data_IF_096613574199
#
_entry.id   IF_096613574199
#
_cell.length_a   1.000
_cell.length_b   1.000
_cell.length_c   1.000
_cell.angle_alpha   90.00
_cell.angle_beta   90.00
_cell.angle_gamma   90.00
#
_symmetry.space_group_name_H-M   'P 1'
#
loop_
_entity.id
_entity.type
_entity.pdbx_description
1 polymer ?
#
# COMPACT_ATOMS: atom_id res chain seq x y z
N UNK A 1 -4.87 9.91 4.84
CA UNK A 1 -5.63 9.27 5.43
C UNK A 1 -6.37 7.72 4.98
N UNK A 2 -6.31 7.09 5.25
CA UNK A 2 -6.57 5.15 4.78
C UNK A 2 -7.43 4.97 5.73
N UNK A 3 -8.66 4.27 4.97
CA UNK A 3 -9.04 3.42 5.51
C UNK A 3 -9.18 2.34 5.60
N UNK A 4 -9.29 1.90 7.20
CA UNK A 4 -8.50 0.59 7.47
C UNK A 4 -9.52 -0.46 8.07
N UNK A 5 -10.04 -1.62 7.30
CA UNK A 5 -10.83 -2.57 8.04
C UNK A 5 -9.86 -3.80 9.41
N UNK A 6 -10.32 -3.02 10.79
CA UNK A 6 -9.96 -3.92 11.17
C UNK A 6 -10.86 -4.83 11.89
N UNK A 7 -10.38 -6.44 11.48
CA UNK A 7 -11.09 -7.58 11.72
C UNK A 7 -10.42 -8.39 13.17
N UNK A 8 -11.75 -8.66 13.98
CA UNK A 8 -11.11 -9.49 15.10
C UNK A 8 -11.50 -10.76 14.80
N UNK A 9 -11.12 -11.63 14.65
CA UNK A 9 -10.83 -12.77 14.44
C UNK A 9 -12.26 -13.95 15.54
N UNK A 10 -13.00 -14.43 14.98
CA UNK A 10 -13.93 -15.32 15.75
C UNK A 10 -15.13 -14.15 16.41
N UNK A 11 -15.54 -14.88 17.39
CA UNK A 11 -17.01 -14.12 18.32
C UNK A 11 -18.23 -14.88 17.75
N UNK A 12 -18.85 -15.13 19.40
CA UNK A 12 -19.81 -15.25 19.57
C UNK A 12 -19.71 -16.82 20.12
N UNK A 13 -20.64 -17.74 19.63
CA UNK A 13 -20.71 -19.12 18.97
C UNK A 13 -19.28 -19.70 18.76
N UNK A 14 -18.20 -18.73 17.91
CA UNK A 14 -17.11 -19.35 17.51
C UNK A 14 -16.06 -19.00 18.79
N UNK A 15 -15.63 -19.51 19.62
CA UNK A 15 -14.36 -19.42 20.23
C UNK A 15 -13.19 -19.08 20.13
N UNK A 16 -12.82 -19.89 18.87
CA UNK A 16 -11.24 -19.91 18.32
C UNK A 16 -11.01 -20.95 18.57
N UNK A 17 -9.72 -20.67 19.13
CA UNK A 17 -8.95 -21.88 19.43
C UNK A 17 -8.99 -21.53 20.76
N UNK A 18 -8.78 -22.60 21.72
CA UNK A 18 -8.73 -22.41 23.10
C UNK A 18 -8.00 -23.45 23.79
N UNK A 19 -7.76 -22.92 24.75
CA UNK A 19 -5.85 -23.60 25.75
C UNK A 19 -6.53 -22.78 27.39
N UNK A 20 -6.73 -24.03 28.34
CA UNK A 20 -7.15 -23.70 29.82
C UNK A 20 -8.02 -22.70 30.18
N UNK A 21 -9.22 -22.14 29.21
CA UNK A 21 -10.36 -21.38 29.56
C UNK A 21 -9.58 -20.14 28.97
N UNK A 22 -8.97 -20.08 28.22
CA UNK A 22 -8.65 -18.65 27.41
C UNK A 22 -9.07 -19.15 26.03
N UNK A 23 -9.99 -18.09 25.18
CA UNK A 23 -10.38 -18.00 24.25
C UNK A 23 -10.11 -17.06 23.43
N UNK A 24 -9.61 -17.62 22.27
CA UNK A 24 -9.17 -16.39 20.63
C UNK A 24 -9.81 -15.41 20.28
N UNK A 25 -11.22 -15.59 20.75
CA UNK A 25 -12.12 -14.52 20.20
C UNK A 25 -11.86 -13.24 21.19
N UNK A 26 -11.59 -13.64 22.31
CA UNK A 26 -11.40 -12.52 23.57
C UNK A 26 -10.11 -11.32 23.66
N UNK A 27 -9.16 -12.26 23.01
CA UNK A 27 -7.60 -11.98 23.15
C UNK A 27 -7.95 -10.73 21.45
N UNK A 28 -8.39 -11.53 20.30
CA UNK A 28 -8.43 -10.58 19.76
C UNK A 28 -9.20 -9.99 19.34
N UNK A 29 -10.23 -9.55 20.22
CA UNK A 29 -11.25 -8.72 20.21
C UNK A 29 -10.70 -7.33 21.25
N UNK A 30 -10.20 -7.70 22.04
CA UNK A 30 -9.48 -7.01 22.88
C UNK A 30 -8.50 -6.47 21.69
N UNK A 31 -7.46 -6.85 21.23
CA UNK A 31 -6.31 -6.61 20.42
C UNK A 31 -6.89 -6.01 19.44
N UNK A 32 -7.74 -5.98 18.35
CA UNK A 32 -8.41 -5.37 17.25
C UNK A 32 -8.74 -4.08 17.78
N UNK A 33 -9.39 -3.68 19.34
CA UNK A 33 -9.86 -2.45 19.71
C UNK A 33 -8.54 -1.38 19.53
N UNK A 34 -7.28 -2.14 20.83
CA UNK A 34 -6.06 -1.50 20.62
C UNK A 34 -5.59 -1.32 19.71
N UNK A 35 -5.10 -2.07 18.60
CA UNK A 35 -4.66 -1.57 17.83
C UNK A 35 -5.26 -0.54 16.81
N UNK A 36 -6.91 -0.68 16.55
CA UNK A 36 -7.76 0.39 16.14
C UNK A 36 -7.59 1.77 16.50
N UNK A 37 -7.49 2.00 17.76
CA UNK A 37 -7.55 3.34 18.51
C UNK A 37 -6.47 3.95 18.13
N UNK A 38 -5.27 3.20 17.81
CA UNK A 38 -3.99 3.28 17.98
C UNK A 38 -4.07 4.24 16.15
N UNK A 39 -4.65 3.50 15.72
CA UNK A 39 -4.44 4.08 14.08
C UNK A 39 -5.31 4.93 14.00
N UNK A 40 -6.35 5.42 15.30
CA UNK A 40 -7.63 6.43 14.80
C UNK A 40 -6.67 7.71 15.50
N UNK A 41 -5.88 7.85 16.71
CA UNK A 41 -5.11 8.60 16.98
C UNK A 41 -4.13 8.80 15.91
N UNK A 42 -3.53 8.48 15.55
CA UNK A 42 -2.95 8.49 13.88
C UNK A 42 -2.98 9.26 12.33
N UNK A 43 -4.77 9.73 12.86
CA UNK A 43 -5.31 10.28 11.85
C UNK A 43 -5.58 9.11 10.70
N UNK A 44 -6.09 7.89 10.94
CA UNK A 44 -6.45 6.70 10.06
C UNK A 44 -8.38 6.89 10.14
N UNK A 45 -8.63 5.95 9.35
CA UNK A 45 -10.26 5.73 9.16
C UNK A 45 -10.31 4.45 9.97
N UNK A 46 -10.92 3.83 10.89
CA UNK A 46 -10.99 2.80 11.01
C UNK A 46 -12.16 2.15 11.05
N UNK A 47 -12.36 1.07 10.43
CA UNK A 47 -13.38 0.14 10.27
C UNK A 47 -13.60 -0.97 10.78
N UNK A 48 -14.33 -1.58 12.25
CA UNK A 48 -14.23 -2.58 12.71
C UNK A 48 -14.97 -3.72 12.45
N UNK A 49 -14.95 -5.37 12.10
CA UNK A 49 -15.88 -6.06 11.89
C UNK A 49 -16.88 -6.35 12.93
N UNK A 50 -16.35 -6.11 13.90
CA UNK A 50 -17.30 -6.24 15.19
C UNK A 50 -16.62 -5.94 16.79
N UNK A 51 -16.90 -5.02 17.62
CA UNK A 51 -16.81 -3.87 18.58
C UNK A 51 -16.81 -4.89 20.23
N UNK A 52 -17.64 -5.95 19.40
CA UNK A 52 -18.57 -6.80 20.92
C UNK A 52 -18.48 -7.97 20.71
N UNK A 53 -18.81 -9.26 21.27
CA UNK A 53 -18.44 -10.38 21.46
C UNK A 53 -19.90 -11.10 20.41
N UNK A 54 -19.85 -10.66 19.02
CA UNK A 54 -20.57 -11.31 18.39
C UNK A 54 -19.59 -12.01 16.98
N UNK A 55 -20.43 -13.19 16.18
CA UNK A 55 -20.20 -14.19 15.55
C UNK A 55 -19.99 -13.59 13.93
N UNK A 56 -19.43 -13.08 13.53
CA UNK A 56 -19.89 -12.71 11.70
C UNK A 56 -18.67 -13.72 10.92
N UNK A 57 -19.15 -14.77 9.59
CA UNK A 57 -18.82 -15.22 9.06
C UNK A 57 -18.15 -14.67 7.92
N UNK A 58 -16.61 -15.23 7.64
CA UNK A 58 -15.44 -14.47 6.94
C UNK A 58 -15.84 -13.84 5.59
N UNK A 59 -16.85 -14.54 4.93
CA UNK A 59 -17.96 -13.90 3.87
C UNK A 59 -18.01 -12.35 4.59
N UNK A 60 -19.02 -12.72 5.30
CA UNK A 60 -19.89 -11.28 5.54
C UNK A 60 -18.67 -10.03 6.39
N UNK A 61 -17.48 -10.37 6.97
CA UNK A 61 -16.44 -9.75 7.40
C UNK A 61 -15.32 -8.83 6.18
N UNK A 62 -15.03 -10.08 4.67
CA UNK A 62 -14.54 -9.44 3.60
C UNK A 62 -15.47 -8.56 2.99
N UNK A 63 -17.29 -8.88 3.08
CA UNK A 63 -17.95 -7.79 2.67
C UNK A 63 -18.25 -6.27 3.47
N UNK A 64 -18.20 -6.59 4.73
CA UNK A 64 -18.21 -5.27 5.48
C UNK A 64 -16.51 -4.14 4.87
N UNK A 65 -15.61 -4.84 4.52
CA UNK A 65 -14.35 -4.16 3.96
C UNK A 65 -15.02 -3.30 2.47
N UNK A 66 -15.23 -4.81 1.87
CA UNK A 66 -15.61 -4.10 -0.08
C UNK A 66 -16.69 -3.13 0.21
N UNK A 67 -17.39 -3.00 1.11
CA UNK A 67 -18.38 -2.00 0.72
C UNK A 67 -18.07 -0.63 1.45
N UNK A 68 -17.17 -0.70 2.54
CA UNK A 68 -16.49 0.61 2.79
C UNK A 68 -15.37 0.73 1.84
N UNK A 69 -15.01 -0.32 0.67
CA UNK A 69 -14.33 0.48 -0.24
C UNK A 69 -12.87 0.91 0.67
N UNK A 70 -12.59 -0.05 2.25
CA UNK A 70 -10.87 0.53 2.60
C UNK A 70 -10.18 0.12 1.63
N UNK A 71 -9.20 0.45 2.03
CA UNK A 71 -7.49 0.48 1.49
C UNK A 71 -6.44 -0.86 1.99
N UNK A 72 -7.49 -0.77 2.85
CA UNK A 72 -6.75 -2.14 3.66
C UNK A 72 -7.54 -2.50 4.54
N UNK A 73 -7.41 -4.44 4.69
CA UNK A 73 -7.84 -4.77 5.59
C UNK A 73 -6.69 -5.50 6.41
N UNK A 74 -7.05 -5.83 7.73
CA UNK A 74 -6.44 -6.32 8.81
C UNK A 74 -6.96 -7.52 9.56
N UNK A 75 -6.64 -8.64 9.59
CA UNK A 75 -7.56 -9.45 10.39
C UNK A 75 -6.30 -9.78 11.49
N UNK A 76 -6.81 -10.02 12.94
CA UNK A 76 -6.24 -10.26 13.94
C UNK A 76 -6.86 -11.39 14.38
N UNK A 77 -5.44 -12.45 14.51
CA UNK A 77 -5.92 -13.70 14.97
C UNK A 77 -4.82 -14.12 16.52
N UNK A 78 -4.82 -15.30 16.73
CA UNK A 78 -3.67 -16.25 17.72
C UNK A 78 -3.48 -17.75 17.12
N UNK A 79 -2.57 -18.12 16.85
CA UNK A 79 -2.46 -19.34 16.51
C UNK A 79 -2.35 -20.46 17.34
N UNK A 80 -2.39 -22.05 16.95
CA UNK A 80 -2.46 -22.44 17.69
C UNK A 80 -2.12 -23.98 17.10
N UNK A 81 -1.38 -25.01 17.77
CA UNK A 81 -0.48 -26.29 17.48
C UNK A 81 -1.27 -27.25 17.79
N UNK A 82 -1.41 -28.55 16.86
CA UNK A 82 -1.73 -29.74 17.94
C UNK A 82 -1.43 -29.95 18.83
N UNK A 83 0.00 -29.67 19.29
CA UNK A 83 0.35 -29.97 20.62
C UNK A 83 0.32 -28.70 21.62
N UNK A 84 0.10 -28.60 22.67
CA UNK A 84 0.38 -27.43 23.39
C UNK A 84 2.03 -26.75 23.24
N UNK A 85 2.42 -25.87 23.58
CA UNK A 85 4.03 -25.44 23.26
C UNK A 85 4.60 -25.87 22.42
N UNK A 86 4.42 -26.38 21.25
CA UNK A 86 4.88 -27.24 19.98
C UNK A 86 5.49 -26.07 19.39
N UNK A 87 4.64 -24.93 18.81
CA UNK A 87 5.51 -23.95 18.09
C UNK A 87 4.98 -22.32 18.96
N UNK A 88 5.80 -21.41 18.99
CA UNK A 88 5.91 -20.27 19.33
C UNK A 88 6.62 -19.10 18.41
N UNK A 89 5.55 -17.96 18.49
CA UNK A 89 5.98 -17.09 17.69
C UNK A 89 4.81 -15.85 16.68
N UNK A 90 4.59 -15.26 15.88
CA UNK A 90 4.46 -14.75 15.36
C UNK A 90 5.05 -15.21 13.51
N UNK A 91 3.19 -15.35 12.60
CA UNK A 91 3.42 -15.05 11.69
C UNK A 91 2.31 -13.97 10.98
N UNK A 92 2.25 -13.90 9.60
CA UNK A 92 1.38 -13.02 8.78
C UNK A 92 0.80 -13.77 7.39
N UNK A 93 -0.53 -13.97 7.55
CA UNK A 93 -0.74 -15.00 6.18
C UNK A 93 -1.70 -13.33 5.03
N UNK A 94 -0.73 -14.32 3.90
CA UNK A 94 -1.18 -13.59 2.60
C UNK A 94 -2.19 -14.26 1.98
N UNK A 95 -2.97 -14.19 0.79
CA UNK A 95 -3.37 -14.65 0.03
C UNK A 95 -2.68 -15.14 -0.94
N UNK A 96 -1.72 -14.22 -1.87
CA UNK A 96 -0.27 -14.83 -2.10
C UNK A 96 0.68 -13.56 -1.34
N UNK A 97 1.91 -14.09 -1.89
CA UNK A 97 3.22 -13.01 -1.57
C UNK A 97 3.07 -12.22 -2.74
N UNK A 98 2.57 -10.62 -2.62
CA UNK A 98 3.17 -9.57 -3.76
C UNK A 98 2.44 -8.48 -3.47
N UNK A 99 3.15 -7.76 -3.81
CA UNK A 99 3.00 -6.52 -3.19
C UNK A 99 2.65 -5.49 -1.93
N UNK A 100 1.82 -4.94 -1.66
CA UNK A 100 1.76 -4.02 -0.30
C UNK A 100 1.50 -4.75 0.93
N UNK A 101 0.73 -5.79 0.75
CA UNK A 101 -0.06 -5.93 1.09
C UNK A 101 1.01 -7.28 1.98
N UNK A 102 2.31 -7.79 1.13
CA UNK A 102 3.31 -8.63 1.83
C UNK A 102 4.34 -7.38 2.45
N UNK A 103 4.62 -6.43 1.91
CA UNK A 103 4.70 -5.50 2.62
C UNK A 103 4.96 -5.07 4.14
N UNK A 104 3.26 -4.98 4.17
CA UNK A 104 2.37 -5.04 4.96
C UNK A 104 2.14 -5.97 6.35
N UNK A 105 2.69 -7.19 5.74
CA UNK A 105 2.85 -8.26 6.59
C UNK A 105 4.41 -8.46 7.21
N UNK A 106 5.28 -7.96 6.57
CA UNK A 106 6.41 -7.86 6.72
C UNK A 106 6.98 -6.65 7.62
N UNK A 107 6.26 -5.95 7.72
CA UNK A 107 6.69 -4.54 8.79
C UNK A 107 5.96 -5.01 9.88
N UNK A 108 4.81 -5.98 10.21
CA UNK A 108 4.16 -5.98 11.60
C UNK A 108 4.83 -7.19 12.04
N UNK A 109 5.84 -7.90 11.23
CA UNK A 109 5.89 -9.19 11.68
C UNK A 109 7.33 -8.61 12.02
N UNK A 110 8.14 -7.82 11.95
CA UNK A 110 9.10 -6.99 12.38
C UNK A 110 8.75 -6.28 13.19
N UNK A 111 7.83 -5.27 13.38
CA UNK A 111 7.22 -4.96 14.93
C UNK A 111 7.16 -6.01 16.09
N UNK A 112 6.56 -6.78 15.71
CA UNK A 112 6.39 -7.87 16.63
C UNK A 112 7.27 -8.60 17.16
N UNK A 113 8.61 -8.90 16.36
CA UNK A 113 9.71 -9.32 16.85
C UNK A 113 10.28 -8.21 17.84
N UNK A 114 10.22 -7.58 17.55
CA UNK A 114 10.87 -6.46 18.56
C UNK A 114 10.15 -6.19 20.47
N UNK A 115 8.51 -6.22 19.84
CA UNK A 115 7.92 -6.79 20.94
C UNK A 115 8.11 -8.05 21.68
N UNK A 116 9.17 -8.96 21.44
CA UNK A 116 9.74 -10.11 21.83
C UNK A 116 9.53 -11.48 21.30
N UNK A 117 8.19 -11.39 20.32
CA UNK A 117 8.05 -12.60 19.71
C UNK A 117 9.20 -13.27 18.46
N UNK A 118 8.78 -14.65 18.47
CA UNK A 118 9.78 -15.11 17.43
C UNK A 118 9.00 -14.70 16.09
N UNK A 119 10.04 -14.01 14.73
CA UNK A 119 9.31 -14.35 13.75
C UNK A 119 9.24 -15.45 12.58
N UNK A 120 7.92 -15.75 12.49
CA UNK A 120 7.95 -16.94 11.66
C UNK A 120 7.92 -16.44 9.90
N UNK A 121 7.77 -15.37 9.72
CA UNK A 121 7.79 -15.15 8.42
C UNK A 121 6.04 -14.89 7.86
N UNK A 122 5.95 -14.34 6.41
CA UNK A 122 4.67 -14.27 5.68
C UNK A 122 4.34 -15.52 5.09
N UNK A 123 3.98 -16.28 5.41
CA UNK A 123 3.02 -17.25 4.47
C UNK A 123 1.69 -16.88 3.53
N UNK A 124 1.91 -18.10 2.48
CA UNK A 124 0.54 -18.15 1.50
C UNK A 124 -0.52 -18.76 2.23
N UNK A 125 -1.67 -18.05 2.36
CA UNK A 125 -3.16 -19.37 2.47
C UNK A 125 -4.35 -18.51 1.62
N UNK A 126 -4.66 -19.32 0.52
CA UNK A 126 -5.14 -19.06 -0.53
C UNK A 126 -6.72 -19.66 -0.41
N UNK A 127 -6.46 -20.31 0.38
CA UNK A 127 -8.00 -20.83 1.18
C UNK A 127 -8.66 -20.37 2.24
N UNK A 128 -8.20 -19.67 2.40
CA UNK A 128 -8.62 -18.30 3.74
C UNK A 128 -9.49 -17.30 2.93
N UNK A 129 -11.14 -17.52 3.24
CA UNK A 129 -12.13 -16.56 2.93
C UNK A 129 -12.26 -15.27 2.76
N UNK A 130 -11.65 -14.65 4.06
CA UNK A 130 -11.45 -13.49 4.55
C UNK A 130 -10.19 -12.85 3.44
N UNK A 131 -9.47 -13.17 3.41
CA UNK A 131 -7.90 -12.66 2.35
C UNK A 131 -8.23 -12.79 0.80
N UNK A 132 -9.27 -13.87 0.12
CA UNK A 132 -9.67 -14.26 -0.81
C UNK A 132 -10.99 -13.51 -1.56
N UNK A 133 -11.73 -13.42 -0.07
CA UNK A 133 -12.55 -12.20 -0.78
C UNK A 133 -13.05 -10.79 -0.76
N UNK A 134 -12.18 -10.26 0.14
CA UNK A 134 -11.76 -8.82 0.00
C UNK A 134 -10.90 -8.14 -1.19
N UNK A 135 -11.36 -7.07 -1.99
CA UNK A 135 -10.54 -6.53 -2.62
C UNK A 135 -9.78 -5.58 -2.39
N UNK A 136 -9.38 -5.36 -1.20
CA UNK A 136 -7.72 -4.46 -0.70
C UNK A 136 -6.74 -5.21 -0.69
N UNK A 137 -5.82 -5.03 -0.33
CA UNK A 137 -4.43 -5.74 0.39
C UNK A 137 -5.32 -6.36 1.62
N UNK A 138 -5.13 -7.21 1.64
CA UNK A 138 -5.52 -7.67 2.86
C UNK A 138 -4.67 -8.75 3.61
N UNK A 139 -4.35 -8.30 4.67
CA UNK A 139 -3.61 -9.87 5.79
C UNK A 139 -4.39 -10.41 7.13
N UNK A 140 -3.77 -11.47 7.43
CA UNK A 140 -4.32 -12.13 8.74
C UNK A 140 -2.80 -12.18 9.50
N UNK A 141 -3.16 -11.28 10.82
CA UNK A 141 -1.89 -11.86 11.94
C UNK A 141 -2.55 -12.70 12.85
N UNK A 142 -1.37 -13.82 12.72
CA UNK A 142 -1.28 -14.74 13.66
C UNK A 142 -0.40 -14.20 15.04
N UNK A 143 -1.48 -13.69 15.65
CA UNK A 143 -0.46 -12.20 17.20
C UNK A 143 0.24 -13.38 18.15
N UNK A 144 0.92 -14.77 17.67
CA UNK A 144 0.94 -15.63 18.76
C UNK A 144 0.54 -16.84 18.92
N UNK A 145 0.91 -18.24 19.46
CA UNK A 145 0.38 -18.92 19.59
C UNK A 145 -0.66 -19.26 21.17
N UNK A 146 -1.73 -19.50 21.12
CA UNK A 146 -2.42 -19.44 22.37
C UNK A 146 -2.21 -20.25 22.76
N UNK A 147 -2.14 -21.56 22.60
CA UNK A 147 -1.57 -23.07 23.26
C UNK A 147 0.05 -22.79 23.80
N UNK A 148 0.88 -21.77 23.48
CA UNK A 148 2.38 -21.75 23.85
C UNK A 148 2.10 -21.10 25.22
N UNK A 149 2.65 -21.15 26.32
CA UNK A 149 3.19 -20.33 27.46
C UNK A 149 3.85 -19.04 27.80
N UNK A 150 4.66 -19.10 26.59
CA UNK A 150 5.81 -17.76 26.44
C UNK A 150 5.07 -16.81 25.17
N UNK A 151 4.31 -17.09 24.46
CA UNK A 151 3.66 -16.53 23.78
C UNK A 151 2.45 -15.78 24.48
N UNK A 152 1.82 -16.83 25.18
CA UNK A 152 0.95 -15.87 26.34
C UNK A 152 1.27 -15.04 26.93
N UNK A 153 2.70 -15.06 27.67
CA UNK A 153 3.24 -14.64 28.63
C UNK A 153 3.55 -12.73 27.78
N UNK A 154 4.20 -13.09 26.83
CA UNK A 154 4.79 -12.16 25.92
C UNK A 154 3.40 -11.12 25.86
N UNK A 155 2.22 -11.98 25.21
CA UNK A 155 0.97 -10.80 24.99
C UNK A 155 0.26 -10.22 26.04
N UNK A 156 0.60 -10.87 27.36
CA UNK A 156 0.10 -10.52 28.45
C UNK A 156 0.82 -9.23 29.31
N UNK A 157 2.20 -9.83 29.17
CA UNK A 157 3.12 -8.42 29.91
C UNK A 157 3.25 -7.31 29.15
N UNK A 158 3.31 -7.49 27.99
CA UNK A 158 3.55 -6.48 26.71
C UNK A 158 2.55 -5.91 26.00
N UNK A 159 1.36 -6.02 26.15
CA UNK A 159 -0.05 -5.77 25.32
C UNK A 159 -0.14 -4.81 24.55
N UNK A 160 0.33 -3.71 25.68
CA UNK A 160 0.00 -2.62 24.53
C UNK A 160 1.42 -2.51 23.95
N UNK A 161 2.64 -2.95 23.74
CA UNK A 161 3.27 -2.50 22.32
C UNK A 161 3.65 -3.60 21.50
N UNK A 162 2.25 -5.04 21.93
CA UNK A 162 1.81 -5.84 20.95
C UNK A 162 1.23 -4.69 20.00
N UNK A 163 0.18 -4.55 20.25
CA UNK A 163 -0.94 -3.55 20.15
C UNK A 163 0.02 -2.32 18.91
N UNK A 164 0.81 -1.61 19.95
CA UNK A 164 1.92 -0.65 19.48
C UNK A 164 2.63 -1.10 17.65
N UNK A 165 3.05 -2.26 18.21
CA UNK A 165 3.37 -3.02 17.31
C UNK A 165 3.20 -3.34 16.11
N UNK A 166 1.79 -3.42 15.97
CA UNK A 166 0.77 -4.18 14.86
C UNK A 166 0.35 -2.64 14.00
N UNK A 167 -0.10 -1.73 14.56
CA UNK A 167 -0.36 -0.50 14.30
C UNK A 167 0.91 -0.08 13.52
N UNK A 168 2.38 0.21 13.96
CA UNK A 168 3.35 0.51 13.35
C UNK A 168 3.85 0.40 12.24
N UNK A 169 3.49 -1.31 12.09
CA UNK A 169 3.83 -2.25 10.49
C UNK A 169 2.45 -1.54 9.91
N UNK A 170 1.41 -1.38 10.46
CA UNK A 170 0.50 -0.36 9.05
C UNK A 170 0.64 0.77 8.54
N UNK A 171 1.12 1.26 9.85
CA UNK A 171 1.50 2.94 9.67
C UNK A 171 2.41 3.19 8.34
N UNK A 172 3.94 2.16 8.70
CA UNK A 172 5.01 2.39 7.98
C UNK A 172 4.22 2.09 6.69
N UNK A 173 3.95 0.73 6.60
CA UNK A 173 3.19 1.16 5.13
C UNK A 173 2.65 1.96 4.66
N UNK A 174 1.89 2.59 4.79
CA UNK A 174 0.82 3.83 4.26
C UNK A 174 1.31 4.24 4.30
N UNK A 175 2.71 5.60 5.33
CA UNK A 175 3.09 6.38 5.00
C UNK A 175 4.51 6.35 4.29
N UNK A 176 4.84 4.89 3.74
CA UNK A 176 5.94 4.73 2.49
C UNK A 176 5.26 4.86 1.46
N UNK A 177 4.19 4.45 1.21
CA UNK A 177 3.12 4.83 -0.27
C UNK A 177 2.33 6.32 0.09
N UNK A 178 2.35 6.88 0.64
CA UNK A 178 1.91 8.41 0.99
C UNK A 178 2.83 9.21 0.07
N UNK A 179 4.38 8.66 0.63
CA UNK A 179 6.02 9.15 0.34
C UNK A 179 6.65 9.19 -1.34
N UNK A 180 5.95 7.45 -1.83
CA UNK A 180 6.42 7.24 -3.28
C UNK A 180 4.92 7.86 -3.91
N UNK A 181 3.78 8.37 -3.76
CA UNK A 181 2.98 8.59 -4.31
C UNK A 181 3.34 10.01 -4.39
N UNK A 182 3.84 11.34 -3.29
CA UNK A 182 4.43 12.39 -3.43
C UNK A 182 5.56 12.59 -4.09
N UNK A 183 6.87 11.57 -4.37
CA UNK A 183 7.53 11.18 -5.38
C UNK A 183 6.99 11.27 -6.83
N UNK A 184 6.38 10.56 -6.68
CA UNK A 184 5.62 10.32 -8.16
C UNK A 184 5.43 11.42 -8.95
N UNK A 185 4.32 12.51 -7.64
CA UNK A 185 3.81 13.36 -8.32
C UNK A 185 4.34 14.54 -8.39
N UNK A 186 5.61 14.83 -8.08
CA UNK A 186 6.62 15.51 -7.76
C UNK A 186 7.52 15.49 -9.08
N UNK A 187 7.66 14.48 -9.30
CA UNK A 187 8.46 13.76 -10.60
C UNK A 187 7.96 14.21 -11.29
N UNK A 188 6.37 14.11 -12.11
CA UNK A 188 5.75 14.60 -12.73
C UNK A 188 5.06 16.47 -12.53
N UNK A 189 6.98 16.69 -12.85
CA UNK A 189 7.17 18.02 -13.39
C UNK A 189 6.82 18.04 -14.66
N UNK A 190 7.20 19.78 -15.57
CA UNK A 190 6.42 19.39 -16.60
C UNK A 190 7.25 18.75 -17.67
N UNK A 191 6.85 17.98 -18.22
CA UNK A 191 7.93 16.87 -18.97
C UNK A 191 8.55 17.73 -20.04
N UNK A 192 10.07 17.39 -20.18
CA UNK A 192 11.06 18.50 -20.70
C UNK A 192 10.56 17.42 -22.49
N UNK A 193 10.34 19.00 -23.15
CA UNK A 193 10.35 19.09 -24.50
C UNK A 193 11.30 19.65 -25.16
N UNK A 194 11.56 19.67 -26.73
CA UNK A 194 12.49 20.21 -27.41
C UNK A 194 11.56 21.41 -28.10
N UNK A 195 12.07 22.59 -27.78
CA UNK A 195 11.71 23.72 -28.77
C UNK A 195 12.13 24.18 -29.81
N UNK A 196 11.93 23.94 -31.15
CA UNK A 196 12.83 24.20 -32.14
C UNK A 196 12.07 25.53 -33.05
N UNK A 197 11.25 26.39 -32.38
CA UNK A 197 11.11 27.35 -33.32
C UNK A 197 10.21 28.28 -32.59
N UNK A 198 10.10 29.76 -32.60
CA UNK A 198 9.47 30.59 -31.84
C UNK A 198 9.21 31.91 -32.84
N UNK A 199 7.61 31.89 -33.17
CA UNK A 199 7.45 32.79 -34.57
C UNK A 199 6.04 33.67 -33.65
N UNK A 200 6.36 34.66 -34.94
CA UNK A 200 4.72 35.89 -34.50
C UNK A 200 3.80 35.23 -35.49
N UNK A 201 3.98 34.67 -36.98
CA UNK A 201 3.00 33.98 -37.45
C UNK A 201 2.88 32.58 -37.46
N UNK A 202 1.63 31.88 -37.68
CA UNK A 202 1.42 31.04 -37.11
C UNK A 202 1.43 30.03 -38.38
N UNK A 203 2.02 30.44 -39.70
CA UNK A 203 2.03 29.90 -41.13
C UNK A 203 3.43 29.21 -40.82
N UNK A 204 4.39 30.63 -40.32
CA UNK A 204 5.75 29.95 -39.97
C UNK A 204 6.25 28.50 -38.92
N UNK A 205 5.27 28.56 -37.97
CA UNK A 205 5.58 27.32 -36.81
C UNK A 205 4.90 26.41 -38.00
N UNK A 206 3.84 26.45 -38.91
CA UNK A 206 2.77 25.23 -39.44
C UNK A 206 3.97 25.22 -40.50
N UNK A 207 4.80 25.62 -41.09
CA UNK A 207 5.89 25.24 -41.72
C UNK A 207 6.66 24.30 -41.33
N UNK A 208 7.32 24.48 -40.38
CA UNK A 208 8.26 24.13 -39.73
C UNK A 208 7.88 22.68 -39.14
N UNK A 209 6.64 22.90 -38.18
CA UNK A 209 5.43 21.22 -38.31
C UNK A 209 5.59 20.58 -39.32
N UNK A 210 5.38 20.98 -40.42
CA UNK A 210 5.21 20.09 -41.78
C UNK A 210 6.70 19.14 -42.10
N UNK A 211 7.41 20.52 -41.83
CA UNK A 211 9.08 19.56 -42.03
C UNK A 211 9.12 18.37 -40.92
N UNK A 212 9.25 18.91 -39.54
CA UNK A 212 9.60 17.77 -38.60
C UNK A 212 8.54 16.27 -38.86
N UNK A 213 7.41 16.74 -38.98
CA UNK A 213 6.50 15.78 -39.51
C UNK A 213 6.75 14.99 -40.74
N UNK A 214 7.22 15.66 -41.78
CA UNK A 214 7.51 14.52 -43.24
C UNK A 214 8.83 14.30 -42.87
N UNK A 215 9.85 14.67 -41.97
CA UNK A 215 11.48 13.74 -41.66
C UNK A 215 10.86 12.53 -40.83
N UNK A 216 9.62 12.57 -40.08
CA UNK A 216 9.75 11.32 -39.16
C UNK A 216 9.42 12.11 -37.96
N UNK A 217 9.45 13.20 -37.47
CA UNK A 217 9.57 13.79 -35.97
C UNK A 217 8.33 14.62 -35.41
N UNK A 218 7.88 13.78 -34.39
CA UNK A 218 7.04 14.38 -33.54
C UNK A 218 6.82 16.09 -33.75
N UNK A 219 5.85 16.66 -33.98
CA UNK A 219 5.81 18.04 -33.79
C UNK A 219 4.79 18.53 -33.79
N UNK A 220 4.16 19.66 -32.53
CA UNK A 220 3.10 20.53 -32.08
C UNK A 220 3.58 21.64 -32.05
N UNK A 221 2.54 22.34 -32.43
CA UNK A 221 2.53 23.92 -31.96
C UNK A 221 1.44 24.57 -30.92
N UNK A 222 2.21 25.54 -30.20
CA UNK A 222 1.48 25.98 -28.98
C UNK A 222 1.08 27.30 -28.92
N UNK A 223 -0.03 28.28 -29.19
CA UNK A 223 0.37 29.81 -29.17
C UNK A 223 0.22 30.04 -27.86
N UNK A 224 1.45 31.11 -27.85
CA UNK A 224 1.15 32.26 -26.93
C UNK A 224 0.27 33.11 -26.63
N UNK A 225 -0.04 33.74 -25.09
CA UNK A 225 -0.74 34.46 -25.16
C UNK A 225 -0.67 36.16 -25.57
N UNK A 226 0.90 35.99 -26.17
CA UNK A 226 1.36 37.30 -26.54
C UNK A 226 0.84 37.30 -28.01
N UNK A 227 -0.03 36.24 -28.78
CA UNK A 227 0.18 36.31 -30.19
C UNK A 227 1.25 35.45 -30.63
N UNK A 228 2.44 35.24 -30.08
CA UNK A 228 3.37 34.16 -30.41
C UNK A 228 2.72 32.51 -30.98
N UNK A 229 3.80 31.83 -31.50
CA UNK A 229 3.47 30.11 -31.68
C UNK A 229 4.89 29.88 -31.12
N UNK A 230 4.61 28.37 -30.58
CA UNK A 230 5.83 27.53 -30.20
C UNK A 230 5.84 26.14 -31.04
N UNK A 231 7.33 25.96 -31.35
CA UNK A 231 6.97 24.37 -32.09
C UNK A 231 7.69 23.30 -30.99
N UNK A 232 7.35 22.24 -31.07
CA UNK A 232 7.77 21.56 -29.65
C UNK A 232 7.98 20.26 -30.24
N UNK A 233 8.71 19.22 -30.16
CA UNK A 233 8.91 17.84 -30.27
C UNK A 233 9.49 16.80 -29.26
N UNK A 234 8.45 15.94 -29.06
CA UNK A 234 8.47 15.10 -28.19
C UNK A 234 8.34 15.82 -26.71
N UNK A 235 8.35 14.39 -25.61
CA UNK A 235 7.68 14.73 -24.44
C UNK A 235 8.28 13.97 -23.45
N UNK A 236 9.48 14.21 -22.55
CA UNK A 236 10.45 13.62 -22.01
C UNK A 236 10.44 13.53 -20.31
N UNK A 237 10.04 12.49 -19.69
CA UNK A 237 9.97 12.76 -18.47
C UNK A 237 11.23 12.65 -17.98
N UNK A 238 12.60 12.58 -18.36
CA UNK A 238 14.07 12.16 -17.86
C UNK A 238 14.75 13.45 -19.17
N UNK A 239 15.26 14.20 -18.80
CA UNK A 239 16.54 15.26 -19.42
C UNK A 239 17.33 14.84 -20.10
N UNK A 240 17.51 13.52 -19.70
CA UNK A 240 18.75 13.03 -20.22
C UNK A 240 17.99 12.02 -21.69
N UNK A 241 17.04 12.02 -21.50
CA UNK A 241 15.82 11.00 -22.91
C UNK A 241 15.79 12.65 -23.72
N UNK A 242 15.22 13.89 -23.36
CA UNK A 242 15.10 14.56 -24.04
C UNK A 242 16.38 15.36 -24.67
N UNK A 243 18.00 15.71 -23.97
CA UNK A 243 18.89 15.12 -24.46
C UNK A 243 19.84 14.49 -25.76
N UNK A 244 18.86 13.37 -25.49
CA UNK A 244 19.00 12.36 -27.17
C UNK A 244 18.39 12.94 -28.08
N UNK A 245 16.90 13.29 -27.48
CA UNK A 245 16.20 13.46 -28.70
C UNK A 245 16.75 14.72 -29.43
N UNK A 246 17.16 15.96 -28.53
CA UNK A 246 17.79 17.37 -28.92
C UNK A 246 18.69 17.29 -29.64
N UNK A 247 19.53 16.15 -29.67
CA UNK A 247 20.90 16.02 -30.37
C UNK A 247 20.59 15.37 -31.53
N UNK A 248 19.70 14.59 -32.09
CA UNK A 248 19.31 13.83 -33.11
C UNK A 248 18.48 15.05 -33.57
N UNK A 249 17.75 16.20 -33.19
CA UNK A 249 17.50 17.27 -33.87
C UNK A 249 18.32 17.82 -34.67
N UNK A 250 19.09 18.23 -33.43
CA UNK A 250 20.90 19.32 -33.74
C UNK A 250 21.29 18.24 -35.14
N UNK A 251 21.42 17.32 -35.02
CA UNK A 251 22.13 16.56 -36.25
C UNK A 251 21.39 16.63 -37.80
N UNK A 252 19.91 16.78 -37.05
CA UNK A 252 19.25 17.10 -38.53
C UNK A 252 19.04 18.18 -38.82
N UNK A 253 19.93 19.07 -38.16
CA UNK A 253 19.70 20.87 -38.76
C UNK A 253 19.14 21.35 -38.43
N UNK A 254 18.23 21.21 -36.94
CA UNK A 254 17.34 21.93 -36.39
C UNK A 254 17.92 23.09 -35.06
N UNK A 255 17.48 24.05 -35.21
CA UNK A 255 17.94 25.17 -33.52
C UNK A 255 17.42 24.30 -32.57
N UNK A 256 17.47 23.71 -31.33
CA UNK A 256 17.14 23.38 -30.19
C UNK A 256 17.14 23.60 -29.10
N UNK A 257 16.11 24.01 -28.39
CA UNK A 257 15.90 24.32 -27.02
C UNK A 257 15.40 23.25 -26.08
N UNK A 258 15.82 22.56 -25.05
CA UNK A 258 15.39 21.62 -23.86
C UNK A 258 14.19 22.82 -22.87
N UNK A 259 13.15 22.29 -22.64
CA UNK A 259 12.69 23.08 -21.84
C UNK A 259 11.43 22.54 -21.36
N UNK A 260 10.72 22.72 -19.96
CA UNK A 260 9.87 22.29 -19.13
C UNK A 260 8.60 22.92 -19.20
#
# INVERSE_FOLDING_TARGET
>A
MATIVIDAGHGGADPGAVFEGRQEKDDTLRLALAVGKILEENGQNVIYTRTTDVYQTPFQKATIGNEARADFFVSIHRNSSPVAGQYSGVETLVYERSGIKEEMAENINRELEEAGFENLGVKERPGLVVLRRTKMPAVLVEAGFINNGEDNRIFDENFEEVAQAIADGILQTIYAQEVESYEYEKEAETPYRIQLGFFNLEENARALQAQLLFLGYDAVIEPGEDGTYRVYSGSFEKLDNAAKMEQTLRKAGFSTYIVQ
#
